data_IF_814774590356
#
_entry.id   IF_814774590356
#
_cell.length_a   1.000
_cell.length_b   1.000
_cell.length_c   1.000
_cell.angle_alpha   90.00
_cell.angle_beta   90.00
_cell.angle_gamma   90.00
#
_symmetry.space_group_name_H-M   'P 1'
#
loop_
_entity.id
_entity.type
_entity.pdbx_description
1 polymer ?
#
# COMPACT_ATOMS: atom_id res chain seq x y z
N UNK A 1 10.41 -31.58 15.37
CA UNK A 1 9.26 -31.30 14.92
C UNK A 1 8.99 -29.98 14.53
N UNK A 2 8.46 -29.67 13.66
CA UNK A 2 8.10 -27.91 13.66
C UNK A 2 6.87 -27.62 14.00
N UNK A 3 7.20 -26.78 15.10
CA UNK A 3 5.79 -26.06 15.83
C UNK A 3 5.31 -25.12 14.71
N UNK A 4 4.14 -25.47 14.78
CA UNK A 4 3.21 -25.20 14.39
C UNK A 4 2.52 -23.81 14.59
N UNK A 5 3.05 -22.36 13.89
CA UNK A 5 2.91 -21.15 14.69
C UNK A 5 1.26 -20.79 14.44
N UNK A 6 0.95 -20.11 15.20
CA UNK A 6 -0.27 -20.19 15.41
C UNK A 6 -0.62 -18.56 15.90
N UNK A 7 -1.13 -17.96 14.84
CA UNK A 7 -1.70 -16.18 14.30
C UNK A 7 -1.54 -16.14 15.49
N UNK A 8 -2.72 -16.77 16.15
CA UNK A 8 -3.12 -16.39 17.60
C UNK A 8 -1.86 -15.90 18.56
N UNK A 9 -0.72 -16.43 18.39
CA UNK A 9 0.24 -16.29 19.35
C UNK A 9 0.87 -15.04 18.72
N UNK A 10 0.87 -14.38 17.85
CA UNK A 10 0.95 -12.68 17.94
C UNK A 10 0.04 -11.64 17.93
N UNK A 11 -1.33 -12.08 18.50
CA UNK A 11 -2.50 -11.27 19.38
C UNK A 11 -1.92 -10.57 20.64
N UNK A 12 -2.78 -9.35 20.35
CA UNK A 12 -2.18 -8.33 21.24
C UNK A 12 -3.24 -7.27 21.36
N UNK A 13 -3.27 -6.89 22.94
CA UNK A 13 -4.28 -6.18 22.96
C UNK A 13 -3.86 -4.37 22.71
N UNK A 14 -4.92 -4.12 21.23
CA UNK A 14 -4.22 -2.53 20.75
C UNK A 14 -5.27 -1.86 20.79
N UNK A 15 -5.74 -1.09 21.80
CA UNK A 15 -6.47 -0.24 21.62
C UNK A 15 -6.81 1.08 20.31
N UNK A 16 -7.60 0.79 20.06
CA UNK A 16 -8.26 1.60 18.54
C UNK A 16 -7.81 3.16 18.73
N UNK A 17 -8.29 4.08 19.70
CA UNK A 17 -7.38 5.04 20.59
C UNK A 17 -6.05 5.42 20.01
N UNK A 18 -5.26 4.34 20.02
CA UNK A 18 -3.71 4.21 19.73
C UNK A 18 -3.24 3.96 18.20
N UNK A 19 -4.05 3.54 17.42
CA UNK A 19 -4.08 3.70 16.13
C UNK A 19 -3.54 5.12 15.75
N UNK A 20 -2.78 5.14 15.18
CA UNK A 20 -2.94 7.10 14.65
C UNK A 20 -3.27 7.18 13.43
N UNK A 21 -4.06 8.07 13.57
CA UNK A 21 -5.07 8.86 12.15
C UNK A 21 -4.09 9.50 11.18
N UNK A 22 -3.36 10.45 11.90
CA UNK A 22 -2.40 11.12 11.46
C UNK A 22 -0.97 11.37 11.73
N UNK A 23 -0.05 12.04 11.12
CA UNK A 23 1.40 11.83 11.62
C UNK A 23 1.51 12.89 12.44
N UNK A 24 2.57 12.98 13.26
CA UNK A 24 2.94 13.72 14.19
C UNK A 24 4.20 14.72 13.24
N UNK A 25 4.29 16.15 13.41
CA UNK A 25 4.76 17.13 12.90
C UNK A 25 5.70 17.98 13.81
N UNK A 26 6.86 18.11 13.84
CA UNK A 26 8.03 17.95 12.81
C UNK A 26 7.65 16.35 12.83
N UNK A 27 7.97 15.58 11.70
CA UNK A 27 8.04 14.13 11.29
C UNK A 27 8.92 13.19 12.45
N UNK A 28 10.17 13.95 12.59
CA UNK A 28 11.07 13.40 13.81
C UNK A 28 11.04 13.12 15.33
N UNK A 29 9.82 14.03 15.44
CA UNK A 29 9.75 14.14 17.03
C UNK A 29 8.30 12.59 17.51
N UNK A 30 7.94 11.59 16.34
CA UNK A 30 7.47 10.95 16.93
C UNK A 30 8.23 9.77 17.90
N UNK A 31 7.78 9.15 18.64
CA UNK A 31 8.03 8.25 19.36
C UNK A 31 8.97 7.21 18.79
N UNK A 32 10.37 6.48 19.56
CA UNK A 32 11.11 6.20 19.26
C UNK A 32 11.23 4.92 20.17
N UNK A 33 10.70 3.50 20.58
CA UNK A 33 10.57 2.12 20.96
C UNK A 33 12.00 1.65 21.12
N UNK A 34 13.04 2.08 21.69
CA UNK A 34 14.61 0.97 21.58
C UNK A 34 14.80 -0.14 22.09
N UNK A 35 14.73 -1.34 21.40
CA UNK A 35 14.87 -2.89 22.41
C UNK A 35 15.81 -3.35 22.15
N UNK A 36 16.91 -3.52 23.71
CA UNK A 36 18.24 -3.91 23.67
C UNK A 36 17.85 -5.49 23.49
N UNK A 37 17.88 -6.02 22.41
CA UNK A 37 17.51 -7.53 22.54
C UNK A 37 18.21 -8.75 23.33
N UNK A 38 20.21 -7.95 23.64
CA UNK A 38 20.72 -8.97 24.72
C UNK A 38 19.98 -8.44 25.67
N UNK A 39 19.30 -7.71 26.42
CA UNK A 39 19.01 -8.08 27.82
C UNK A 39 17.78 -7.58 28.18
N UNK A 40 17.06 -7.87 27.13
CA UNK A 40 15.38 -7.12 26.79
C UNK A 40 15.40 -5.78 27.63
N UNK A 41 15.98 -5.13 27.75
CA UNK A 41 15.77 -3.32 28.38
C UNK A 41 15.16 -2.95 26.88
N UNK A 42 14.37 -1.86 27.35
CA UNK A 42 13.61 -0.71 26.90
C UNK A 42 13.99 0.85 27.35
N UNK A 43 14.24 1.66 26.24
CA UNK A 43 14.17 2.73 26.15
C UNK A 43 12.70 3.39 25.31
N UNK A 44 12.54 4.54 25.79
CA UNK A 44 11.61 5.60 25.59
C UNK A 44 12.66 7.02 25.18
N UNK A 45 12.58 6.65 23.74
CA UNK A 45 13.14 8.26 23.18
C UNK A 45 12.38 8.74 22.00
N UNK A 46 12.83 9.87 21.51
CA UNK A 46 12.21 10.39 20.25
C UNK A 46 13.34 10.06 18.67
N UNK A 47 12.81 10.38 17.70
CA UNK A 47 13.06 9.49 16.90
C UNK A 47 14.04 10.44 15.71
N UNK A 48 14.46 12.03 16.68
CA UNK A 48 15.45 12.52 16.13
C UNK A 48 17.13 12.21 16.85
N UNK A 49 16.58 11.57 17.92
CA UNK A 49 18.00 10.92 18.84
C UNK A 49 18.47 9.86 18.46
N UNK A 50 18.13 9.17 17.02
CA UNK A 50 18.50 8.01 16.31
C UNK A 50 19.76 8.19 16.43
N UNK A 51 20.30 9.00 16.04
CA UNK A 51 22.28 8.87 15.70
C UNK A 51 22.93 8.62 17.11
N UNK A 52 21.98 8.65 18.30
CA UNK A 52 22.74 8.41 19.80
C UNK A 52 22.97 6.71 19.61
N UNK A 53 21.89 6.05 18.57
CA UNK A 53 21.99 4.62 18.63
C UNK A 53 22.84 3.89 17.62
N UNK A 54 23.83 4.87 16.88
CA UNK A 54 23.86 4.62 15.85
C UNK A 54 25.83 5.11 15.81
N UNK A 55 26.46 3.82 15.54
CA UNK A 55 28.38 3.68 15.40
C UNK A 55 28.75 4.16 14.39
N UNK A 56 29.79 4.76 14.03
CA UNK A 56 30.89 5.34 12.97
C UNK A 56 31.27 3.76 12.52
N UNK A 57 30.81 3.74 11.10
CA UNK A 57 30.58 2.39 10.12
C UNK A 57 29.61 1.80 9.92
N UNK A 58 28.46 2.51 10.75
CA UNK A 58 26.76 1.38 10.48
C UNK A 58 26.34 1.57 9.15
N UNK A 59 25.87 1.08 8.21
CA UNK A 59 25.25 1.25 7.34
C UNK A 59 23.51 1.57 7.27
N UNK A 60 23.15 2.49 7.02
CA UNK A 60 21.34 2.88 6.98
C UNK A 60 20.97 2.64 5.47
N UNK A 61 20.08 1.48 5.26
CA UNK A 61 19.64 1.21 4.19
C UNK A 61 18.16 1.67 3.96
N UNK A 62 17.79 2.40 2.89
CA UNK A 62 16.77 3.30 2.91
C UNK A 62 15.88 3.00 1.53
N UNK A 63 14.66 2.49 2.09
CA UNK A 63 13.60 2.10 0.65
C UNK A 63 13.47 4.06 0.14
N UNK A 64 13.75 3.94 -0.93
CA UNK A 64 13.91 4.89 -1.96
C UNK A 64 12.51 4.81 -3.05
N UNK A 65 11.65 3.84 -2.84
CA UNK A 65 10.64 3.63 -3.82
C UNK A 65 9.77 4.53 -3.46
N UNK A 66 8.92 5.61 -4.50
CA UNK A 66 7.62 5.92 -4.44
C UNK A 66 6.40 5.47 -4.97
N UNK A 67 5.54 5.57 -3.86
CA UNK A 67 4.34 4.85 -3.84
C UNK A 67 3.26 5.61 -5.16
N UNK A 68 2.91 4.93 -5.58
CA UNK A 68 2.52 5.39 -7.08
C UNK A 68 0.53 5.34 -6.65
N UNK A 69 -0.08 6.52 -7.12
CA UNK A 69 -1.61 5.89 -6.90
C UNK A 69 -1.98 5.08 -7.39
N UNK A 70 -1.98 3.69 -7.16
CA UNK A 70 -2.57 2.60 -8.09
C UNK A 70 -3.79 1.82 -7.25
N UNK A 71 -4.85 2.64 -6.12
CA UNK A 71 -5.79 2.26 -6.51
C UNK A 71 -7.00 3.11 -7.62
N UNK A 72 -7.75 2.47 -8.28
CA UNK A 72 -8.36 3.17 -8.95
C UNK A 72 -9.90 2.24 -8.71
N UNK A 73 -11.02 3.37 -9.30
CA UNK A 73 -12.57 3.01 -9.42
C UNK A 73 -13.20 2.69 -10.56
N UNK A 74 -14.05 1.85 -10.94
CA UNK A 74 -14.63 1.71 -12.07
C UNK A 74 -15.93 0.90 -11.59
N UNK A 75 -16.90 0.71 -13.03
CA UNK A 75 -17.63 0.34 -13.21
C UNK A 75 -18.13 -0.98 -14.00
N UNK A 76 -18.72 -2.15 -13.24
CA UNK A 76 -18.88 -3.15 -14.20
C UNK A 76 -19.95 -2.35 -15.42
N UNK A 77 -20.49 -3.25 -16.45
CA UNK A 77 -21.53 -2.76 -17.61
C UNK A 77 -22.79 -2.98 -16.74
N UNK A 78 -22.46 -3.82 -15.44
CA UNK A 78 -23.87 -4.20 -14.61
C UNK A 78 -24.52 -2.54 -13.67
N UNK A 79 -23.29 -1.40 -13.68
CA UNK A 79 -23.96 -0.42 -13.07
C UNK A 79 -22.93 -0.84 -11.39
N UNK A 80 -22.47 -1.78 -11.13
CA UNK A 80 -21.65 -2.11 -9.91
C UNK A 80 -20.20 -1.32 -9.58
N UNK A 81 -20.13 -1.03 -8.50
CA UNK A 81 -18.70 -0.75 -8.36
C UNK A 81 -17.62 -1.93 -8.70
N UNK A 82 -16.41 -1.00 -8.42
CA UNK A 82 -15.31 -2.33 -8.46
C UNK A 82 -13.69 -1.46 -7.87
N UNK A 83 -13.71 -1.59 -6.81
CA UNK A 83 -11.88 -1.38 -6.58
C UNK A 83 -11.16 -1.91 -6.91
N UNK A 84 -9.83 -1.50 -7.87
CA UNK A 84 -8.94 -2.34 -8.43
C UNK A 84 -7.20 -1.93 -7.63
N UNK A 85 -6.71 -2.30 -6.90
CA UNK A 85 -5.64 -2.17 -6.78
C UNK A 85 -4.64 -3.03 -7.38
N UNK A 86 -3.99 -1.27 -8.61
CA UNK A 86 -2.82 -2.30 -9.16
C UNK A 86 -1.85 -2.76 -8.50
N UNK A 87 -1.23 -3.88 -8.63
CA UNK A 87 -0.25 -4.79 -8.26
C UNK A 87 1.16 -4.60 -9.10
N UNK A 88 1.10 -5.25 -10.15
CA UNK A 88 2.64 -5.43 -11.56
C UNK A 88 1.79 -5.26 -12.35
N UNK A 89 2.18 -4.12 -13.07
CA UNK A 89 2.76 -4.25 -14.77
C UNK A 89 2.95 -5.35 -15.54
N UNK A 90 2.68 -5.78 -16.20
CA UNK A 90 2.74 -6.80 -17.48
C UNK A 90 2.75 -5.80 -18.88
N UNK A 91 3.24 -7.13 -20.31
CA UNK A 91 3.12 -6.36 -21.41
C UNK A 91 1.93 -6.25 -21.89
N UNK A 92 2.14 -5.13 -22.86
CA UNK A 92 0.51 -4.97 -23.83
C UNK A 92 -0.48 -4.45 -22.67
N UNK A 93 -0.45 -3.51 -21.93
CA UNK A 93 -1.26 -2.95 -20.85
C UNK A 93 -1.89 -4.23 -19.89
N UNK A 94 -1.56 -4.92 -19.96
CA UNK A 94 -1.81 -6.20 -19.06
C UNK A 94 -1.43 -5.87 -17.65
N UNK A 95 -2.06 -6.02 -16.49
CA UNK A 95 -1.97 -5.48 -15.03
C UNK A 95 -2.32 -6.83 -14.39
N UNK A 96 -2.08 -7.16 -12.99
CA UNK A 96 -2.26 -7.53 -12.02
C UNK A 96 -3.21 -6.63 -11.09
N UNK A 97 -3.86 -7.20 -10.33
CA UNK A 97 -4.63 -6.39 -9.09
C UNK A 97 -5.46 -7.13 -8.73
N UNK A 98 -5.56 -6.62 -7.63
CA UNK A 98 -6.55 -6.89 -6.23
C UNK A 98 -7.95 -6.48 -6.33
N UNK A 99 -9.01 -6.97 -7.01
CA UNK A 99 -10.21 -6.99 -7.02
C UNK A 99 -11.29 -6.53 -5.75
N UNK A 100 -11.57 -5.80 -5.54
CA UNK A 100 -12.99 -5.67 -4.58
C UNK A 100 -14.14 -4.55 -5.13
N UNK A 101 -15.37 -5.80 -5.02
CA UNK A 101 -15.81 -7.05 -4.92
C UNK A 101 -14.84 -8.59 -5.91
N UNK A 102 -13.80 -9.25 -5.34
CA UNK A 102 -13.48 -9.60 -6.37
C UNK A 102 -14.23 -10.50 -7.02
N UNK A 103 -15.48 -11.29 -6.03
CA UNK A 103 -16.39 -12.38 -7.10
C UNK A 103 -16.92 -11.88 -8.04
N UNK A 104 -17.15 -10.49 -8.21
CA UNK A 104 -18.20 -9.77 -9.40
C UNK A 104 -16.78 -10.17 -10.50
N UNK A 105 -15.43 -9.80 -10.45
CA UNK A 105 -14.49 -9.76 -11.77
C UNK A 105 -14.35 -10.97 -12.16
N UNK A 106 -15.21 -11.30 -13.05
CA UNK A 106 -15.22 -12.67 -13.88
C UNK A 106 -14.32 -12.65 -15.05
N UNK A 107 -13.42 -13.64 -15.48
CA UNK A 107 -12.74 -13.78 -16.82
C UNK A 107 -14.22 -13.20 -17.60
N UNK A 108 -13.88 -11.93 -18.79
CA UNK A 108 -14.46 -11.59 -19.97
C UNK A 108 -15.62 -10.38 -19.39
N UNK A 109 -15.48 -9.99 -18.24
CA UNK A 109 -15.67 -8.68 -17.11
C UNK A 109 -15.30 -7.83 -17.72
N UNK A 110 -15.99 -6.79 -18.50
CA UNK A 110 -15.77 -5.60 -18.75
C UNK A 110 -15.75 -4.15 -17.38
N UNK A 111 -14.60 -3.81 -17.06
CA UNK A 111 -15.00 -2.77 -16.43
C UNK A 111 -14.30 -1.08 -16.90
N UNK A 112 -15.24 -0.20 -16.72
CA UNK A 112 -15.64 0.79 -17.34
C UNK A 112 -14.62 1.98 -16.20
N UNK A 113 -13.84 3.03 -16.41
CA UNK A 113 -13.30 4.00 -15.94
C UNK A 113 -13.73 4.95 -16.23
N UNK A 114 -13.34 6.41 -15.75
CA UNK A 114 -13.46 7.72 -16.11
C UNK A 114 -12.42 7.99 -17.23
N UNK A 115 -12.78 8.96 -17.88
CA UNK A 115 -11.79 9.33 -19.18
C UNK A 115 -12.09 8.38 -20.65
N UNK A 116 -12.65 7.57 -20.19
CA UNK A 116 -13.08 6.55 -21.85
C UNK A 116 -12.24 5.09 -21.53
N UNK A 117 -11.43 5.03 -20.63
CA UNK A 117 -10.91 3.75 -20.07
C UNK A 117 -11.55 2.77 -20.17
N UNK A 118 -11.13 1.36 -20.50
CA UNK A 118 -11.92 0.13 -19.95
C UNK A 118 -10.97 -0.94 -19.43
N UNK A 119 -11.22 -1.93 -19.09
CA UNK A 119 -10.52 -3.30 -18.41
C UNK A 119 -11.15 -4.20 -18.57
N UNK A 120 -10.49 -5.34 -19.44
CA UNK A 120 -11.01 -6.86 -19.54
C UNK A 120 -10.45 -7.45 -18.33
N UNK A 121 -11.28 -8.39 -17.46
CA UNK A 121 -10.64 -9.22 -16.96
C UNK A 121 -10.46 -10.43 -17.76
N UNK A 122 -9.09 -10.85 -17.77
CA UNK A 122 -8.33 -12.19 -18.87
C UNK A 122 -8.86 -13.71 -17.42
N UNK A 123 -8.12 -13.40 -15.85
CA UNK A 123 -8.00 -14.24 -15.47
C UNK A 123 -8.14 -13.95 -13.82
N UNK A 124 -8.44 -15.25 -13.05
CA UNK A 124 -9.00 -15.35 -11.89
C UNK A 124 -7.85 -16.54 -11.37
N UNK A 125 -6.58 -15.22 -10.13
CA UNK A 125 -6.00 -16.24 -9.24
C UNK A 125 -6.72 -15.64 -7.82
N UNK A 126 -5.97 -16.70 -7.03
CA UNK A 126 -6.56 -16.53 -5.06
C UNK A 126 -6.35 -15.61 -4.71
N UNK A 127 -6.93 -15.17 -3.17
CA UNK A 127 -6.88 -14.01 -2.63
C UNK A 127 -7.54 -12.80 -3.27
N UNK A 128 -7.93 -13.08 -4.96
CA UNK A 128 -8.86 -11.73 -4.76
C UNK A 128 -7.99 -11.43 -6.19
N UNK A 129 -6.93 -11.78 -6.70
CA UNK A 129 -6.06 -11.26 -7.55
C UNK A 129 -6.93 -11.16 -9.11
N UNK A 130 -6.87 -10.28 -9.80
CA UNK A 130 -7.19 -10.36 -11.27
C UNK A 130 -6.24 -9.70 -12.38
N UNK A 131 -5.95 -10.62 -12.94
CA UNK A 131 -5.20 -10.36 -14.64
C UNK A 131 -6.30 -9.19 -15.34
N UNK A 132 -6.07 -7.91 -15.02
CA UNK A 132 -6.69 -6.97 -16.72
C UNK A 132 -6.03 -6.87 -17.31
N UNK A 133 -6.78 -7.00 -18.79
CA UNK A 133 -6.19 -5.49 -20.20
C UNK A 133 -6.62 -4.69 -20.02
N UNK A 134 -6.11 -3.40 -20.37
CA UNK A 134 -6.39 -2.00 -20.15
C UNK A 134 -6.49 -1.73 -21.74
N UNK A 135 -7.36 -1.04 -21.98
CA UNK A 135 -7.73 -0.20 -23.61
C UNK A 135 -8.56 1.23 -22.91
N UNK A 136 -7.31 2.56 -23.45
CA UNK A 136 -5.98 2.15 -23.77
C UNK A 136 -4.47 1.59 -22.93
N UNK A 137 -4.03 0.81 -23.62
CA UNK A 137 -2.58 0.12 -22.90
C UNK A 137 -2.04 0.82 -21.91
N UNK A 138 -1.40 2.04 -22.17
CA UNK A 138 -1.11 3.17 -21.18
C UNK A 138 -2.22 3.98 -20.10
N UNK A 139 -1.95 3.28 -19.18
CA UNK A 139 -2.81 3.97 -18.42
C UNK A 139 -2.19 4.59 -17.15
N UNK A 140 -1.04 5.61 -17.57
CA UNK A 140 -0.46 6.81 -16.77
C UNK A 140 -1.30 7.58 -16.42
N UNK A 141 -2.37 8.07 -17.84
CA UNK A 141 -3.44 8.87 -17.76
C UNK A 141 -4.53 8.62 -17.02
N UNK A 142 -5.02 7.44 -16.99
CA UNK A 142 -5.66 6.87 -15.83
C UNK A 142 -5.24 7.09 -14.36
N UNK A 143 -4.08 6.08 -14.04
CA UNK A 143 -3.21 6.82 -12.74
C UNK A 143 -3.27 8.32 -12.31
N UNK A 144 -3.19 9.31 -13.02
CA UNK A 144 -2.92 10.24 -12.95
C UNK A 144 -4.15 11.03 -12.13
N UNK A 145 -5.73 11.08 -13.15
CA UNK A 145 -6.54 11.42 -13.07
C UNK A 145 -7.93 10.59 -12.04
N UNK A 146 -7.15 9.19 -11.50
CA UNK A 146 -8.24 8.79 -11.27
C UNK A 146 -7.79 7.55 -9.61
N UNK A 147 -6.06 7.57 -9.85
CA UNK A 147 -5.58 7.04 -9.18
C UNK A 147 -5.69 7.73 -7.75
N UNK A 148 -5.91 6.70 -6.52
CA UNK A 148 -5.66 7.30 -5.21
C UNK A 148 -4.43 6.71 -4.53
N UNK A 149 -4.10 7.11 -3.66
CA UNK A 149 -2.92 6.36 -2.47
C UNK A 149 -3.71 5.36 -1.69
N UNK A 150 -3.47 3.98 -1.74
CA UNK A 150 -4.04 2.94 -1.28
C UNK A 150 -3.38 2.75 0.38
N UNK A 151 -3.95 3.63 0.45
CA UNK A 151 -4.25 3.32 2.49
C UNK A 151 -4.93 2.62 2.94
N UNK A 152 -3.78 2.01 3.89
CA UNK A 152 -3.99 0.86 5.05
C UNK A 152 -5.68 1.15 5.48
N UNK A 153 -6.17 -0.38 5.80
CA UNK A 153 -8.26 -0.12 6.02
C UNK A 153 -8.14 0.76 7.60
N UNK A 154 -7.05 0.01 8.40
CA UNK A 154 -7.42 0.70 9.29
C UNK A 154 -6.86 2.86 9.77
N UNK A 155 -6.77 3.05 8.84
CA UNK A 155 -6.46 4.52 8.58
C UNK A 155 -7.74 5.26 7.82
N UNK A 156 -8.87 5.83 8.87
CA UNK A 156 -10.34 6.39 8.24
C UNK A 156 -9.51 7.77 8.08
N UNK A 157 -9.15 8.57 7.91
CA UNK A 157 -8.86 9.76 7.91
C UNK A 157 -8.74 9.96 6.21
N UNK A 158 -9.38 11.03 5.44
CA UNK A 158 -9.07 11.19 4.46
C UNK A 158 -8.54 12.90 4.01
N UNK A 159 -7.96 13.52 2.62
CA UNK A 159 -7.02 14.83 3.07
C UNK A 159 -5.90 14.40 3.03
N UNK A 160 -5.01 13.03 3.83
CA UNK A 160 -3.65 13.39 4.26
C UNK A 160 -3.08 14.12 2.99
N UNK A 161 -1.80 15.34 3.03
CA UNK A 161 -0.78 15.04 2.05
C UNK A 161 -0.50 13.86 1.56
N UNK A 162 -0.49 13.73 0.20
CA UNK A 162 -0.12 12.18 -0.11
C UNK A 162 1.80 12.21 -0.20
N UNK A 163 2.63 13.45 0.26
CA UNK A 163 3.65 13.41 0.06
C UNK A 163 4.39 12.84 1.88
N UNK A 164 3.38 13.14 2.88
CA UNK A 164 3.86 12.61 4.03
C UNK A 164 3.30 11.00 4.12
N UNK A 165 2.83 10.28 3.24
CA UNK A 165 3.11 9.44 2.92
C UNK A 165 4.14 8.19 2.64
N UNK A 166 5.14 9.20 1.90
CA UNK A 166 6.06 8.82 0.69
C UNK A 166 7.06 9.14 2.36
N UNK A 167 8.13 7.99 1.90
CA UNK A 167 9.78 8.81 3.13
C UNK A 167 10.68 9.76 2.63
N UNK A 168 11.06 9.93 3.48
CA UNK A 168 11.71 11.24 2.69
C UNK A 168 12.85 10.99 2.13
N UNK A 169 13.18 9.87 1.70
CA UNK A 169 14.07 8.94 0.18
C UNK A 169 13.29 9.10 -0.92
N UNK A 170 11.95 8.57 -1.14
CA UNK A 170 11.56 8.49 -1.78
C UNK A 170 11.61 9.14 -3.27
N UNK A 171 12.11 8.60 -4.55
CA UNK A 171 12.78 8.89 -5.57
C UNK A 171 12.31 8.52 -6.70
N UNK A 172 12.12 7.24 -6.61
CA UNK A 172 12.13 6.40 -8.04
C UNK A 172 10.44 5.71 -7.95
N UNK A 173 9.68 6.03 -8.60
CA UNK A 173 8.37 5.69 -8.77
C UNK A 173 8.52 4.15 -8.60
N UNK A 174 7.98 2.75 -8.40
CA UNK A 174 7.78 1.99 -8.21
C UNK A 174 6.84 0.95 -7.34
N UNK A 175 6.41 1.43 -6.36
CA UNK A 175 5.56 0.64 -5.15
C UNK A 175 4.20 1.04 -5.66
N UNK A 176 3.67 0.15 -5.09
CA UNK A 176 2.19 -0.02 -5.07
C UNK A 176 1.41 0.43 -3.61
N UNK A 177 2.17 0.41 -2.46
CA UNK A 177 2.43 0.45 -0.85
C UNK A 177 3.57 1.29 -0.44
N UNK A 178 3.90 1.37 0.42
CA UNK A 178 5.01 1.86 1.31
C UNK A 178 4.83 0.87 2.29
#
# INVERSE_FOLDING_TARGET
MKTEMLVAEFDYQLPKELIAQHPVEPRDHSRLLVVERKTGRFYDCRFFEIELWLNSGDVLVLNNTRVIPARIYGRLVTGDKIELLLLRPREDGIWETLSRPARKAKPGTVVQFDDGFTGVVLERHPAGIRVLKFEPPDISRLLSVCGELALPPYIRTRGHNPERYQTVYARIPGAVAA
#
